data_IF_789557844872
#
_entry.id   IF_789557844872
#
_cell.length_a   1.000
_cell.length_b   1.000
_cell.length_c   1.000
_cell.angle_alpha   90.00
_cell.angle_beta   90.00
_cell.angle_gamma   90.00
#
_symmetry.space_group_name_H-M   'P 1'
#
loop_
_entity.id
_entity.type
_entity.pdbx_description
1 polymer ?
#
# COMPACT_ATOMS: atom_id res chain seq x y z
N UNK A 1 0.75 -16.81 -5.81
CA UNK A 1 -0.49 -16.04 -5.75
C UNK A 1 -1.49 -15.53 -6.87
N UNK A 2 -1.04 -15.64 -8.18
CA UNK A 2 -1.99 -14.62 -9.23
C UNK A 2 -2.69 -16.07 -9.45
N UNK A 3 -2.21 -17.32 -9.21
CA UNK A 3 -3.08 -18.91 -9.94
C UNK A 3 -4.36 -18.80 -8.38
N UNK A 4 -4.15 -18.50 -7.43
CA UNK A 4 -4.96 -18.64 -6.16
C UNK A 4 -6.31 -17.57 -6.67
N UNK A 5 -5.70 -16.45 -6.96
CA UNK A 5 -6.20 -15.42 -7.13
C UNK A 5 -7.76 -16.03 -8.46
N UNK A 6 -7.12 -16.19 -9.29
CA UNK A 6 -7.89 -16.58 -10.13
C UNK A 6 -8.66 -17.95 -10.09
N UNK A 7 -8.20 -18.64 -9.31
CA UNK A 7 -9.36 -20.08 -8.70
C UNK A 7 -10.43 -18.89 -7.74
N UNK A 8 -9.45 -18.59 -6.81
CA UNK A 8 -10.95 -17.73 -6.10
C UNK A 8 -12.42 -17.14 -6.99
N UNK A 9 -12.06 -16.13 -8.12
CA UNK A 9 -12.61 -15.83 -9.13
C UNK A 9 -13.37 -16.10 -9.71
N UNK A 10 -13.26 -17.71 -10.36
CA UNK A 10 -13.45 -18.71 -10.60
C UNK A 10 -14.86 -19.14 -9.61
N UNK A 11 -14.54 -19.52 -8.17
CA UNK A 11 -15.34 -19.83 -7.47
C UNK A 11 -16.35 -18.62 -6.80
N UNK A 12 -16.04 -17.27 -6.77
CA UNK A 12 -16.54 -16.50 -6.35
C UNK A 12 -17.82 -16.44 -7.87
N UNK A 13 -17.05 -17.01 -8.75
CA UNK A 13 -18.38 -16.64 -10.44
C UNK A 13 -19.42 -17.65 -10.47
N UNK A 14 -19.16 -18.89 -10.19
CA UNK A 14 -19.83 -19.75 -9.63
C UNK A 14 -21.10 -19.86 -8.45
N UNK A 15 -20.52 -19.42 -7.69
CA UNK A 15 -21.36 -18.40 -6.62
C UNK A 15 -22.63 -17.94 -6.90
N UNK A 16 -22.10 -17.07 -7.46
CA UNK A 16 -22.93 -15.57 -8.03
C UNK A 16 -23.89 -16.58 -8.98
N UNK A 17 -23.37 -17.27 -9.56
CA UNK A 17 -24.23 -18.08 -10.52
C UNK A 17 -25.29 -19.04 -9.99
N UNK A 18 -24.75 -19.87 -9.06
CA UNK A 18 -25.79 -20.55 -8.35
C UNK A 18 -26.75 -19.75 -7.64
N UNK A 19 -26.84 -18.64 -7.19
CA UNK A 19 -27.92 -17.58 -6.27
C UNK A 19 -28.42 -17.32 -7.13
N UNK A 20 -28.54 -17.47 -8.17
CA UNK A 20 -29.17 -16.34 -9.19
C UNK A 20 -28.91 -14.50 -9.06
N UNK A 21 -27.79 -13.85 -8.94
CA UNK A 21 -26.92 -12.83 -8.47
C UNK A 21 -26.90 -12.08 -9.97
N UNK A 22 -27.36 -12.44 -10.85
CA UNK A 22 -26.88 -12.10 -12.66
C UNK A 22 -26.79 -10.66 -12.96
N UNK A 23 -26.86 -9.88 -11.89
CA UNK A 23 -26.46 -8.69 -12.36
C UNK A 23 -25.32 -8.20 -11.21
N UNK A 24 -24.80 -8.73 -10.27
CA UNK A 24 -23.61 -8.80 -9.50
C UNK A 24 -22.86 -9.22 -10.60
N UNK A 25 -23.01 -10.65 -11.10
CA UNK A 25 -21.84 -11.73 -11.37
C UNK A 25 -21.64 -10.62 -12.97
N UNK A 26 -22.70 -9.85 -13.69
CA UNK A 26 -22.23 -9.18 -14.87
C UNK A 26 -21.29 -8.56 -14.79
N UNK A 27 -21.51 -7.36 -13.72
CA UNK A 27 -20.43 -6.18 -12.83
C UNK A 27 -19.19 -7.16 -12.74
N UNK A 28 -19.26 -8.09 -11.99
CA UNK A 28 -18.30 -9.00 -11.37
C UNK A 28 -17.42 -9.33 -12.39
N UNK A 29 -18.04 -10.01 -13.58
CA UNK A 29 -16.88 -10.13 -15.01
C UNK A 29 -16.76 -8.62 -15.85
N UNK A 30 -17.66 -8.20 -15.83
CA UNK A 30 -16.96 -6.73 -16.31
C UNK A 30 -15.62 -6.38 -15.55
N UNK A 31 -16.03 -6.10 -14.08
CA UNK A 31 -14.75 -5.53 -13.02
C UNK A 31 -13.31 -6.55 -13.78
N UNK A 32 -13.87 -7.99 -13.69
CA UNK A 32 -12.52 -8.85 -13.31
C UNK A 32 -12.06 -8.99 -14.71
N UNK A 33 -12.65 -8.42 -15.84
CA UNK A 33 -12.33 -8.62 -17.51
C UNK A 33 -11.46 -6.64 -17.64
N UNK A 34 -11.90 -5.98 -16.72
CA UNK A 34 -11.07 -4.80 -16.64
C UNK A 34 -10.17 -4.80 -15.68
N UNK A 35 -10.01 -5.48 -14.81
CA UNK A 35 -9.11 -5.85 -14.05
C UNK A 35 -7.73 -6.97 -14.53
N UNK A 36 -6.86 -6.22 -16.08
CA UNK A 36 -6.23 -6.96 -16.76
C UNK A 36 -4.63 -6.82 -16.69
N UNK A 37 -4.38 -6.67 -15.02
CA UNK A 37 -3.55 -5.89 -14.92
C UNK A 37 -3.37 -6.28 -13.26
N UNK A 38 -2.31 -7.76 -13.42
CA UNK A 38 -1.41 -8.19 -12.21
C UNK A 38 -1.69 -7.90 -10.94
N UNK A 39 -2.52 -7.99 -10.33
CA UNK A 39 -2.04 -7.90 -8.43
C UNK A 39 -1.65 -6.28 -8.22
N UNK A 40 -1.48 -6.39 -6.58
CA UNK A 40 -1.02 -5.44 -6.18
C UNK A 40 0.24 -5.03 -6.60
N UNK A 41 1.36 -5.35 -7.32
CA UNK A 41 2.77 -4.57 -8.15
C UNK A 41 2.03 -4.01 -8.92
N UNK A 42 0.81 -4.15 -9.69
CA UNK A 42 0.54 -3.17 -11.10
C UNK A 42 -0.19 -2.01 -10.17
N UNK A 43 -0.67 -2.10 -9.14
CA UNK A 43 -1.57 -0.86 -8.65
C UNK A 43 -0.81 0.18 -8.18
N UNK A 44 0.59 -0.01 -7.73
CA UNK A 44 1.66 0.39 -7.24
C UNK A 44 2.49 1.20 -8.67
N UNK A 45 2.60 0.27 -9.75
CA UNK A 45 3.14 1.58 -10.88
C UNK A 45 1.77 2.26 -11.15
N UNK A 46 0.81 2.36 -10.75
CA UNK A 46 -0.42 3.10 -11.92
C UNK A 46 -0.52 4.02 -10.58
N UNK A 47 -0.33 3.70 -9.16
CA UNK A 47 -0.30 4.73 -7.93
C UNK A 47 1.17 5.43 -8.24
N UNK A 48 1.82 5.58 -8.21
CA UNK A 48 3.25 5.56 -8.47
C UNK A 48 3.12 6.82 -9.57
N UNK A 49 2.73 6.50 -10.85
CA UNK A 49 2.65 7.16 -12.44
C UNK A 49 1.56 8.15 -11.79
N UNK A 50 0.47 7.73 -11.49
CA UNK A 50 -0.80 8.86 -11.18
C UNK A 50 -0.67 10.13 -10.18
N UNK A 51 0.55 10.23 -9.19
CA UNK A 51 1.37 11.02 -7.91
C UNK A 51 2.20 11.44 -9.17
N UNK A 52 3.26 10.81 -9.90
CA UNK A 52 3.43 12.02 -10.82
C UNK A 52 3.16 12.65 -11.38
N UNK A 53 2.25 12.33 -12.18
CA UNK A 53 1.08 12.83 -13.46
C UNK A 53 0.71 13.94 -12.74
N UNK A 54 -0.61 13.95 -11.27
CA UNK A 54 -0.54 15.17 -10.57
C UNK A 54 0.45 16.65 -10.16
N UNK A 55 1.55 15.96 -10.29
CA UNK A 55 2.76 16.63 -9.78
C UNK A 55 3.24 17.71 -11.12
N UNK A 56 3.77 16.67 -12.46
CA UNK A 56 4.35 17.10 -13.47
C UNK A 56 2.75 18.34 -14.11
N UNK A 57 1.37 17.75 -13.88
CA UNK A 57 0.38 18.81 -14.12
C UNK A 57 -0.09 19.93 -13.43
N UNK A 58 1.12 20.00 -12.01
CA UNK A 58 0.68 21.03 -10.85
C UNK A 58 -1.01 20.96 -10.25
N UNK A 59 -1.35 19.77 -10.57
CA UNK A 59 -2.99 19.56 -10.04
C UNK A 59 -2.29 19.70 -8.48
N UNK A 60 -2.76 20.33 -7.55
CA UNK A 60 -2.47 20.14 -6.18
C UNK A 60 -3.63 19.45 -5.49
N UNK A 61 -4.98 20.01 -5.79
CA UNK A 61 -6.09 19.52 -4.91
C UNK A 61 -6.19 17.80 -5.37
N UNK A 62 -6.07 17.24 -6.64
CA UNK A 62 -6.23 15.99 -6.65
C UNK A 62 -5.03 15.28 -6.53
N UNK A 63 -4.06 15.84 -6.26
CA UNK A 63 -2.58 15.02 -5.29
C UNK A 63 -3.57 14.86 -3.98
N UNK A 64 -3.43 15.95 -3.49
CA UNK A 64 -3.61 16.35 -1.71
C UNK A 64 -5.17 15.40 -1.36
N UNK A 65 -6.14 15.39 -2.28
CA UNK A 65 -7.19 14.35 -2.11
C UNK A 65 -6.81 13.05 -2.73
N UNK A 66 -6.50 12.29 -3.37
CA UNK A 66 -5.39 11.25 -3.72
C UNK A 66 -4.32 10.57 -2.54
N UNK A 67 -3.78 11.40 -1.90
CA UNK A 67 -2.91 11.04 -0.30
C UNK A 67 -3.79 10.91 0.82
N UNK A 68 -4.61 11.72 0.79
CA UNK A 68 -6.08 11.71 2.20
C UNK A 68 -6.62 10.75 1.82
N UNK A 69 -6.57 9.98 0.54
CA UNK A 69 -7.53 8.59 0.37
C UNK A 69 -6.58 7.53 1.01
N UNK A 70 -5.36 7.42 0.59
CA UNK A 70 -3.71 6.59 0.60
C UNK A 70 -4.62 6.71 1.84
N UNK A 71 -4.18 7.63 2.91
CA UNK A 71 -3.72 7.62 4.60
C UNK A 71 -4.77 6.63 5.16
N UNK A 72 -6.08 7.49 4.66
CA UNK A 72 -7.86 6.87 5.29
C UNK A 72 -7.67 5.36 4.65
N UNK A 73 -7.46 5.05 3.42
CA UNK A 73 -7.86 3.49 3.87
C UNK A 73 -6.45 2.49 3.76
N UNK A 74 -5.16 2.94 4.16
CA UNK A 74 -3.74 2.13 4.31
C UNK A 74 -3.30 2.94 5.57
N UNK A 75 -3.09 4.12 5.28
CA UNK A 75 -2.17 4.54 5.83
C UNK A 75 -2.05 4.24 7.71
N UNK A 76 -3.50 4.50 8.06
CA UNK A 76 -4.48 4.21 9.33
C UNK A 76 -3.89 3.33 9.68
N UNK A 77 -3.84 2.13 9.16
CA UNK A 77 -3.77 0.98 9.51
C UNK A 77 -2.22 0.44 9.84
N UNK A 78 -1.19 1.29 9.64
CA UNK A 78 0.16 0.89 9.57
C UNK A 78 0.74 1.00 10.71
N UNK A 79 2.00 0.17 11.14
CA UNK A 79 2.61 0.46 12.34
C UNK A 79 3.85 2.05 12.38
N UNK A 80 3.90 2.63 13.52
CA UNK A 80 4.35 3.72 13.65
C UNK A 80 5.81 4.10 12.86
N UNK A 81 6.46 2.83 12.61
CA UNK A 81 7.98 3.29 11.71
C UNK A 81 7.27 3.61 10.32
N UNK A 82 6.34 2.71 9.83
CA UNK A 82 6.37 3.04 8.38
C UNK A 82 5.45 3.78 8.12
N UNK A 83 4.59 4.59 8.87
CA UNK A 83 3.71 5.56 9.17
C UNK A 83 5.05 6.86 8.97
N UNK A 84 5.74 6.99 9.76
CA UNK A 84 7.07 7.96 9.59
C UNK A 84 7.48 8.06 8.30
N UNK A 85 7.74 6.34 7.67
CA UNK A 85 8.49 6.78 5.87
C UNK A 85 7.21 7.28 5.27
N UNK A 86 5.63 7.20 5.67
CA UNK A 86 4.78 7.79 4.84
C UNK A 86 4.83 8.95 4.31
N UNK A 87 5.13 10.06 6.00
CA UNK A 87 4.81 11.20 6.04
C UNK A 87 5.99 11.82 5.23
N UNK A 88 7.70 11.15 5.61
CA UNK A 88 8.76 11.41 4.62
C UNK A 88 8.09 11.21 3.34
N UNK A 89 7.45 10.59 2.61
CA UNK A 89 7.67 10.31 1.02
C UNK A 89 6.42 11.58 1.05
N UNK A 90 5.24 11.46 1.32
CA UNK A 90 4.40 12.43 1.37
C UNK A 90 5.24 13.70 1.38
N UNK A 91 5.73 14.28 2.63
CA UNK A 91 6.64 15.58 2.85
C UNK A 91 7.72 15.86 1.02
N UNK A 92 8.66 14.58 0.70
CA UNK A 92 9.09 14.73 -0.47
C UNK A 92 8.08 15.00 -1.78
N UNK A 93 6.79 14.43 -1.61
CA UNK A 93 6.14 14.48 -2.79
C UNK A 93 5.54 15.84 -3.03
N UNK A 94 5.32 16.52 -1.89
CA UNK A 94 4.72 18.12 -1.77
C UNK A 94 6.13 18.98 -2.03
N UNK A 95 7.44 18.85 -1.79
CA UNK A 95 8.71 19.30 -2.35
C UNK A 95 8.70 19.13 -4.09
N UNK A 96 8.37 17.97 -4.28
CA UNK A 96 8.65 18.04 -5.81
C UNK A 96 7.81 18.79 -6.64
N UNK A 97 6.30 18.78 -5.88
CA UNK A 97 4.97 19.31 -6.55
C UNK A 97 5.63 20.65 -6.98
N UNK A 98 6.50 21.45 -5.61
CA UNK A 98 6.86 23.20 -5.38
C UNK A 98 7.80 23.43 -6.26
N UNK A 99 9.01 22.11 -6.80
CA UNK A 99 10.16 22.50 -7.54
C UNK A 99 9.99 22.71 -8.97
N UNK A 100 8.64 21.18 -9.39
CA UNK A 100 8.08 20.97 -10.61
C UNK A 100 7.41 22.17 -11.12
N UNK A 101 6.57 22.82 -10.33
CA UNK A 101 5.40 24.07 -10.29
C UNK A 101 6.65 25.43 -10.57
N UNK A 102 7.63 25.80 -9.59
CA UNK A 102 8.42 26.55 -9.62
C UNK A 102 9.67 26.12 -10.79
N UNK A 103 9.80 25.19 -11.63
CA UNK A 103 10.20 24.90 -13.24
C UNK A 103 10.07 25.22 -14.25
N UNK A 104 8.23 24.88 -14.04
CA UNK A 104 7.09 25.15 -15.19
C UNK A 104 7.09 26.83 -15.03
N UNK A 105 7.44 27.38 -14.66
CA UNK A 105 6.85 29.20 -14.45
C UNK A 105 5.46 29.15 -13.75
N UNK A 106 5.07 28.14 -12.93
CA UNK A 106 3.60 28.41 -12.35
C UNK A 106 3.90 29.01 -10.74
N UNK A 107 3.91 30.29 -10.95
CA UNK A 107 3.91 30.77 -9.48
C UNK A 107 2.99 30.70 -8.80
N UNK A 108 1.78 31.23 -9.36
CA UNK A 108 0.06 31.01 -8.81
C UNK A 108 -0.12 29.99 -7.74
N UNK A 109 0.26 28.51 -8.92
CA UNK A 109 0.19 27.64 -8.18
C UNK A 109 1.41 27.17 -6.75
N UNK A 110 2.43 28.01 -6.88
CA UNK A 110 3.14 27.54 -6.06
C UNK A 110 2.35 28.45 -4.22
N UNK A 111 1.80 29.85 -4.86
CA UNK A 111 1.57 30.29 -3.88
C UNK A 111 0.60 29.96 -3.30
N UNK A 112 -0.42 29.53 -3.92
CA UNK A 112 -1.40 28.55 -3.78
C UNK A 112 -1.49 27.51 -2.62
N UNK A 113 -0.76 26.49 -2.90
CA UNK A 113 -0.09 26.15 -2.28
C UNK A 113 0.06 26.28 -0.55
N UNK A 114 1.25 27.31 -0.69
CA UNK A 114 1.39 27.74 0.39
C UNK A 114 0.27 28.44 1.16
N UNK A 115 -0.47 29.00 0.90
CA UNK A 115 -2.04 29.79 1.47
C UNK A 115 -2.71 28.15 1.68
N UNK A 116 -2.87 27.34 1.12
CA UNK A 116 -3.99 26.29 1.42
C UNK A 116 -3.61 25.90 2.51
N UNK A 117 -1.59 25.71 2.60
CA UNK A 117 -0.92 24.77 3.65
C UNK A 117 0.13 25.11 4.60
N UNK A 118 -0.11 26.53 4.66
CA UNK A 118 0.47 27.26 5.61
C UNK A 118 0.31 26.58 7.38
N UNK A 119 -0.87 26.63 7.53
CA UNK A 119 -1.35 25.95 8.66
C UNK A 119 -1.07 25.05 9.26
N UNK A 120 -0.86 23.89 8.40
CA UNK A 120 0.02 22.68 8.54
C UNK A 120 1.48 22.40 8.39
N UNK A 121 1.77 23.33 7.78
CA UNK A 121 3.80 22.96 7.86
C UNK A 121 3.77 24.27 8.79
N UNK A 122 3.67 25.46 9.18
CA UNK A 122 4.26 26.08 10.10
C UNK A 122 5.13 25.88 11.00
N UNK A 123 4.60 25.27 11.93
CA UNK A 123 4.77 24.04 12.70
C UNK A 123 6.23 23.42 13.05
N UNK A 124 6.72 22.76 11.32
CA UNK A 124 7.35 22.14 10.88
C UNK A 124 8.25 23.37 10.98
N UNK A 125 9.73 22.43 11.18
CA UNK A 125 10.82 23.17 11.04
C UNK A 125 11.43 22.76 9.55
N UNK A 126 11.25 21.35 8.93
CA UNK A 126 11.73 20.84 8.18
C UNK A 126 11.12 22.10 6.62
N UNK A 127 9.82 22.74 6.79
CA UNK A 127 9.37 23.71 6.04
C UNK A 127 9.92 25.18 6.21
N UNK A 128 10.60 25.49 7.28
CA UNK A 128 10.57 26.81 7.44
C UNK A 128 11.64 27.23 6.12
N UNK A 129 12.68 26.79 5.73
CA UNK A 129 12.87 26.99 4.42
C UNK A 129 12.49 26.94 3.11
N UNK A 130 11.48 26.35 2.40
CA UNK A 130 10.54 25.92 1.66
C UNK A 130 10.06 27.46 1.42
N UNK A 131 9.51 28.09 2.56
CA UNK A 131 8.31 29.59 2.33
C UNK A 131 9.55 30.51 1.19
N UNK A 132 11.07 30.37 1.05
CA UNK A 132 11.67 31.48 0.56
C UNK A 132 11.34 31.00 -0.68
N UNK A 133 11.17 29.61 -1.08
CA UNK A 133 11.11 29.30 -2.31
C UNK A 133 10.56 30.27 -3.47
N UNK A 134 9.03 30.55 -3.36
CA UNK A 134 8.69 31.80 -4.20
C UNK A 134 9.52 32.98 -4.59
N UNK A 135 10.25 33.25 -3.59
CA UNK A 135 10.88 34.60 -3.61
C UNK A 135 12.26 34.57 -4.20
N UNK A 136 12.84 33.29 -4.58
CA UNK A 136 14.45 32.68 -4.57
C UNK A 136 13.85 32.65 -6.32
N UNK A 137 15.21 33.62 -6.96
CA UNK A 137 15.27 34.59 -8.49
C UNK A 137 16.01 33.10 -8.74
N UNK A 138 17.01 31.86 -8.58
CA UNK A 138 17.42 30.99 -8.99
C UNK A 138 17.06 29.64 -7.89
N UNK A 139 16.53 28.93 -7.73
CA UNK A 139 15.84 27.88 -7.15
C UNK A 139 16.92 26.36 -7.52
N UNK A 140 17.29 26.15 -8.67
CA UNK A 140 18.15 25.46 -8.61
C UNK A 140 19.50 25.75 -8.62
N UNK A 141 20.06 27.15 -7.93
CA UNK A 141 21.26 26.94 -7.20
C UNK A 141 20.92 27.07 -5.52
N UNK A 142 20.01 27.24 -5.16
CA UNK A 142 20.12 27.48 -3.78
C UNK A 142 20.20 25.91 -3.14
N UNK A 143 21.36 26.24 -1.95
CA UNK A 143 21.33 24.42 -1.47
C UNK A 143 20.20 23.91 -0.84
N UNK A 144 19.23 24.27 -0.39
CA UNK A 144 17.96 23.79 0.00
C UNK A 144 17.30 23.10 -1.36
N UNK A 145 17.32 23.41 -2.27
CA UNK A 145 16.59 22.67 -3.17
C UNK A 145 17.04 21.82 -4.43
N UNK A 146 18.73 22.64 -4.67
CA UNK A 146 19.06 22.29 -5.75
C UNK A 146 19.13 20.73 -5.88
N UNK A 147 19.13 19.78 -4.76
CA UNK A 147 18.91 18.23 -5.23
C UNK A 147 17.99 17.97 -5.88
N UNK A 148 16.52 18.51 -5.23
CA UNK A 148 15.03 18.21 -5.97
C UNK A 148 15.34 18.39 -7.36
N UNK A 149 16.11 19.69 -7.68
CA UNK A 149 16.08 19.96 -9.24
C UNK A 149 16.74 18.96 -10.08
N UNK A 150 17.64 17.90 -9.48
CA UNK A 150 18.32 16.79 -10.24
C UNK A 150 17.34 15.64 -10.64
N UNK A 151 17.96 14.71 -12.10
CA UNK A 151 16.89 14.12 -12.19
C UNK A 151 17.77 13.19 -11.47
N UNK A 152 18.41 12.40 -11.12
CA UNK A 152 19.33 11.48 -10.18
C UNK A 152 18.61 11.43 -8.81
N UNK A 153 17.75 12.28 -8.43
CA UNK A 153 16.91 12.41 -7.16
C UNK A 153 15.49 12.32 -7.38
N UNK A 154 15.20 12.54 -8.63
CA UNK A 154 13.57 12.33 -9.06
C UNK A 154 13.56 10.48 -8.88
N UNK A 155 14.67 10.16 -9.85
CA UNK A 155 14.51 8.74 -10.14
C UNK A 155 14.84 7.99 -9.04
N UNK A 156 15.76 8.09 -8.16
CA UNK A 156 15.98 7.32 -7.01
C UNK A 156 14.52 7.74 -5.88
N UNK A 157 14.01 8.14 -5.55
CA UNK A 157 12.80 8.73 -5.25
C UNK A 157 11.45 8.54 -5.65
N UNK A 158 11.54 7.78 -7.01
CA UNK A 158 10.11 7.62 -8.15
C UNK A 158 10.44 5.79 -7.25
N UNK A 159 11.77 5.11 -7.25
CA UNK A 159 12.14 3.48 -6.59
C UNK A 159 11.66 3.37 -5.38
N UNK A 160 11.92 4.75 -4.74
CA UNK A 160 11.38 4.65 -2.91
C UNK A 160 10.04 4.67 -2.46
N UNK A 161 9.42 5.38 -3.74
CA UNK A 161 8.00 5.47 -3.68
C UNK A 161 7.39 3.85 -3.86
N UNK A 162 8.06 3.47 -4.95
CA UNK A 162 7.39 1.95 -5.54
C UNK A 162 7.58 1.07 -4.64
N UNK A 163 9.20 1.25 -4.16
CA UNK A 163 9.22 -0.01 -2.82
C UNK A 163 8.28 -0.04 -1.58
N UNK A 164 8.36 1.57 -1.19
CA UNK A 164 6.96 1.62 0.31
C UNK A 164 6.05 1.34 -0.57
N UNK A 165 5.28 1.40 -1.41
CA UNK A 165 3.88 0.68 -1.78
C UNK A 165 3.77 -0.52 -1.82
N UNK A 166 4.91 -1.06 -2.82
CA UNK A 166 4.83 -2.12 -2.89
C UNK A 166 5.30 -3.30 -1.55
N UNK A 167 5.87 -2.61 -0.96
CA UNK A 167 5.98 -3.32 1.02
C UNK A 167 4.85 -3.22 1.62
N UNK A 168 4.20 -2.20 1.51
CA UNK A 168 3.15 -1.78 1.74
C UNK A 168 1.70 -2.82 1.42
N UNK A 169 1.80 -2.91 0.07
CA UNK A 169 0.49 -3.52 -0.53
C UNK A 169 0.71 -5.16 0.04
N UNK A 170 1.99 -5.50 0.00
CA UNK A 170 2.40 -6.85 0.72
C UNK A 170 2.07 -7.18 1.58
N UNK A 171 2.03 -6.44 3.07
CA UNK A 171 2.07 -6.54 4.67
C UNK A 171 0.50 -6.35 4.64
N UNK A 172 -0.46 -5.91 4.07
CA UNK A 172 -2.04 -5.90 3.98
C UNK A 172 -2.50 -7.67 3.97
N UNK A 173 -3.30 -8.10 4.40
CA UNK A 173 -3.29 -9.69 5.15
C UNK A 173 -4.35 -9.31 3.53
N UNK A 174 -4.31 -10.93 3.32
CA UNK A 174 -4.67 -11.42 1.99
C UNK A 174 -6.59 -11.55 2.69
N UNK A 175 -7.37 -10.97 1.84
CA UNK A 175 -8.46 -11.71 2.18
C UNK A 175 -9.44 -13.04 2.53
N UNK A 176 -9.66 -13.00 3.61
CA UNK A 176 -9.95 -14.67 4.44
C UNK A 176 -10.62 -15.48 3.07
N UNK A 177 -11.22 -15.15 2.05
CA UNK A 177 -11.68 -15.80 1.25
C UNK A 177 -10.41 -16.80 0.30
N UNK A 178 -9.82 -16.06 0.47
CA UNK A 178 -8.02 -16.41 -0.52
C UNK A 178 -7.28 -16.99 0.35
N UNK A 179 -7.66 -17.06 2.00
CA UNK A 179 -6.65 -17.63 3.05
C UNK A 179 -7.66 -18.80 2.90
N UNK A 180 -8.86 -19.04 3.38
CA UNK A 180 -9.70 -20.31 3.54
C UNK A 180 -9.64 -21.78 2.96
N UNK A 181 -9.02 -22.08 1.98
CA UNK A 181 -8.77 -22.97 1.49
C UNK A 181 -6.89 -23.76 2.11
N UNK A 182 -6.44 -22.84 2.00
CA UNK A 182 -5.04 -22.85 2.69
C UNK A 182 -5.39 -23.15 4.52
N UNK A 183 -6.05 -22.47 5.11
CA UNK A 183 -6.26 -22.41 6.47
C UNK A 183 -7.17 -23.80 6.63
N UNK A 184 -8.13 -24.07 5.94
CA UNK A 184 -8.54 -25.38 6.18
C UNK A 184 -7.38 -26.32 6.14
N UNK A 185 -6.91 -26.69 5.43
CA UNK A 185 -6.04 -27.95 4.96
C UNK A 185 -5.21 -27.80 6.43
N UNK A 186 -4.40 -26.61 6.60
CA UNK A 186 -3.60 -26.38 7.71
C UNK A 186 -4.29 -26.77 8.84
N UNK A 187 -5.95 -26.27 8.97
CA UNK A 187 -6.32 -26.98 9.93
C UNK A 187 -6.69 -28.53 10.34
N UNK A 188 -7.09 -29.43 9.35
CA UNK A 188 -6.79 -30.88 8.80
C UNK A 188 -5.98 -31.78 9.52
N UNK A 189 -4.69 -30.61 8.76
CA UNK A 189 -3.49 -31.21 8.90
C UNK A 189 -3.18 -31.31 10.58
N UNK A 190 -3.71 -30.33 10.88
CA UNK A 190 -3.46 -29.96 12.66
C UNK A 190 -4.23 -30.82 13.74
N UNK A 191 -5.59 -31.26 13.06
CA UNK A 191 -6.35 -31.94 13.85
C UNK A 191 -5.98 -33.18 13.97
N UNK A 192 -5.14 -33.91 12.61
CA UNK A 192 -4.66 -35.11 12.14
C UNK A 192 -3.98 -35.75 13.29
N UNK A 193 -2.92 -34.82 13.17
CA UNK A 193 -1.68 -34.49 14.35
C UNK A 193 -1.58 -34.79 15.59
N UNK A 194 -2.95 -33.86 15.65
CA UNK A 194 -3.73 -34.31 17.02
C UNK A 194 -4.11 -35.22 17.53
N UNK A 195 -4.90 -36.01 16.94
CA UNK A 195 -5.52 -37.22 17.10
C UNK A 195 -4.09 -38.64 16.88
N UNK A 196 -3.32 -38.17 16.05
CA UNK A 196 -1.78 -39.08 15.97
C UNK A 196 -1.45 -38.51 17.65
N UNK A 197 -0.72 -37.31 17.91
CA UNK A 197 -0.38 -37.40 19.30
C UNK A 197 -0.92 -38.17 20.62
N UNK A 198 -2.30 -37.51 20.41
CA UNK A 198 -3.36 -38.20 21.17
C UNK A 198 -3.26 -39.88 21.88
N UNK A 199 -3.38 -40.65 20.17
CA UNK A 199 -3.12 -42.24 20.20
C UNK A 199 -1.78 -42.47 20.76
N UNK A 200 -0.87 -42.06 20.55
CA UNK A 200 0.40 -42.18 21.16
C UNK A 200 0.28 -41.72 22.65
N UNK A 201 0.36 -40.63 23.30
CA UNK A 201 -0.25 -40.62 24.25
C UNK A 201 -0.92 -41.66 25.26
N UNK A 202 -2.30 -41.80 24.74
CA UNK A 202 -3.06 -43.00 24.84
C UNK A 202 -2.24 -44.53 25.02
N UNK A 203 -1.59 -44.81 24.19
CA UNK A 203 -0.42 -45.91 23.94
C UNK A 203 0.43 -46.15 25.30
N UNK A 204 0.85 -44.91 25.21
CA UNK A 204 2.05 -44.44 26.26
C UNK A 204 1.46 -44.67 27.73
N UNK A 205 0.53 -44.14 28.32
CA UNK A 205 -0.25 -43.97 29.22
C UNK A 205 -0.43 -45.37 29.56
N UNK A 206 -0.71 -46.25 28.70
CA UNK A 206 -1.33 -47.68 28.68
C UNK A 206 -0.20 -48.35 29.33
N UNK A 207 0.51 -48.24 28.12
CA UNK A 207 2.11 -49.02 28.55
C UNK A 207 2.76 -48.78 30.32
N UNK A 208 2.39 -48.06 30.76
CA UNK A 208 2.87 -46.91 31.82
C UNK A 208 2.03 -47.85 32.74
N UNK A 209 0.96 -48.44 31.92
CA UNK A 209 -0.24 -48.40 33.81
C UNK A 209 -0.08 -50.01 33.64
N UNK A 210 0.82 -50.97 32.67
CA UNK A 210 1.24 -52.40 32.63
C UNK A 210 2.09 -52.41 33.35
N UNK A 211 3.47 -51.53 33.05
CA UNK A 211 4.44 -51.93 34.01
C UNK A 211 4.65 -51.62 35.38
N UNK A 212 3.02 -50.96 35.66
CA UNK A 212 2.90 -50.70 37.31
C UNK A 212 2.22 -51.15 37.61
N UNK A 213 1.97 -52.49 37.53
CA UNK A 213 1.10 -53.48 38.32
C UNK A 213 2.56 -54.73 38.80
N UNK A 214 2.47 -54.91 39.95
CA UNK A 214 3.51 -55.89 40.44
C UNK A 214 2.71 -57.28 40.58
N UNK A 215 3.76 -58.30 40.28
CA UNK A 215 3.64 -59.40 40.37
C UNK A 215 2.73 -60.46 41.49
#
# INVERSE_FOLDING_TARGET
MAFAVGALDDAIREYLLFRGFTQTLKLFETERRDDKDKGFSFRVNRIVEYIMQCVFKSDFPSLQSFWSHLYGRFFSQMNSESLTMAYRLETNVLRLFLVQASKTGRHEEVRAFFEKMSDSLHDRKEWKDWFALPFTKNPDQHPTFRLYYSKEWLDTFQITLHNFFSTLFTSIPLPALLSFEAEHQKMQALSTENHHLHNQLAETRRAFTELGQPE
#
